data_IF_717061192246
#
_entry.id   IF_717061192246
#
_cell.length_a   1.000
_cell.length_b   1.000
_cell.length_c   1.000
_cell.angle_alpha   90.00
_cell.angle_beta   90.00
_cell.angle_gamma   90.00
#
_symmetry.space_group_name_H-M   'P 1'
#
loop_
_entity.id
_entity.type
_entity.pdbx_description
1 polymer ?
#
# COMPACT_ATOMS: atom_id res chain seq x y z
N UNK A 1 -34.90 3.25 11.75
CA UNK A 1 -33.51 3.09 10.92
C UNK A 1 -32.51 2.01 10.67
N UNK A 2 -32.30 2.22 9.71
CA UNK A 2 -31.44 0.56 9.32
C UNK A 2 -30.02 0.39 10.62
N UNK A 3 -29.73 -0.19 11.19
CA UNK A 3 -28.33 -0.27 12.02
C UNK A 3 -27.12 -0.29 11.08
N UNK A 4 -26.53 0.98 11.51
CA UNK A 4 -24.98 1.11 10.91
C UNK A 4 -24.04 -0.12 10.97
N UNK A 5 -23.36 -0.13 10.01
CA UNK A 5 -22.08 -0.74 9.72
C UNK A 5 -21.05 -0.62 10.65
N UNK A 6 -20.54 -1.43 11.06
CA UNK A 6 -19.19 -0.74 12.45
C UNK A 6 -18.02 -0.98 11.50
N UNK A 7 -17.22 0.22 11.37
CA UNK A 7 -16.23 0.18 10.43
C UNK A 7 -14.70 0.27 11.48
N UNK A 8 -13.98 -0.88 11.53
CA UNK A 8 -12.82 -1.08 12.34
C UNK A 8 -11.83 -0.35 11.62
N UNK A 9 -11.20 1.11 11.61
CA UNK A 9 -10.29 1.74 11.12
C UNK A 9 -8.68 1.38 11.98
N UNK A 10 -7.84 0.82 11.49
CA UNK A 10 -6.63 0.12 12.06
C UNK A 10 -5.58 0.83 11.57
N UNK A 11 -4.92 1.93 12.13
CA UNK A 11 -3.71 2.55 11.54
C UNK A 11 -2.96 2.71 12.75
N UNK A 12 -1.46 3.18 12.26
CA UNK A 12 -0.06 3.69 12.89
C UNK A 12 0.54 2.54 12.91
N UNK A 13 1.13 1.84 13.41
CA UNK A 13 1.92 1.05 13.44
C UNK A 13 3.58 0.53 13.45
N UNK A 14 4.19 -0.69 13.31
CA UNK A 14 5.38 -0.17 13.96
C UNK A 14 6.62 0.12 12.59
N UNK A 15 5.77 0.39 11.46
CA UNK A 15 6.52 1.19 10.14
C UNK A 15 6.97 2.46 10.37
N UNK A 16 8.16 2.69 9.59
CA UNK A 16 8.19 3.79 9.67
C UNK A 16 7.65 4.79 9.14
N UNK A 17 6.72 4.61 8.53
CA UNK A 17 5.20 5.08 8.28
C UNK A 17 4.00 5.33 8.93
N UNK A 18 4.55 5.44 10.44
CA UNK A 18 3.29 5.35 11.12
C UNK A 18 2.39 6.97 11.01
N UNK A 19 3.87 7.68 10.84
CA UNK A 19 2.52 9.12 10.98
C UNK A 19 1.64 9.64 9.37
N UNK A 20 2.31 8.81 8.53
CA UNK A 20 1.44 8.67 7.60
C UNK A 20 0.28 7.94 7.19
N UNK A 21 0.65 6.47 8.27
CA UNK A 21 -0.84 5.88 7.97
C UNK A 21 -1.98 6.77 9.37
N UNK A 22 -1.50 7.73 10.42
CA UNK A 22 -2.51 8.35 11.34
C UNK A 22 -2.90 9.35 10.23
N UNK A 23 -2.14 10.00 9.51
CA UNK A 23 -3.00 10.93 8.44
C UNK A 23 -3.98 10.28 7.18
N UNK A 24 -3.69 9.50 7.17
CA UNK A 24 -4.47 8.40 6.10
C UNK A 24 -6.19 7.78 6.54
N UNK A 25 -5.33 7.71 8.13
CA UNK A 25 -6.42 7.26 8.74
C UNK A 25 -7.85 8.30 9.30
N UNK A 26 -6.86 9.52 9.25
CA UNK A 26 -7.86 10.86 9.99
C UNK A 26 -8.60 11.66 8.24
N UNK A 27 -8.54 11.18 6.95
CA UNK A 27 -8.45 11.09 5.87
C UNK A 27 -9.73 10.24 5.54
N UNK A 28 -9.99 9.04 6.28
CA UNK A 28 -10.58 8.04 5.94
C UNK A 28 -12.03 8.23 6.62
N UNK A 29 -11.55 8.75 7.85
CA UNK A 29 -12.66 8.74 8.98
C UNK A 29 -13.59 9.75 8.52
N UNK A 30 -12.99 10.96 8.17
CA UNK A 30 -13.40 12.08 7.48
C UNK A 30 -14.02 12.11 6.85
N UNK A 31 -13.83 11.24 5.38
CA UNK A 31 -14.80 11.24 4.21
C UNK A 31 -15.80 10.20 4.40
N UNK A 32 -15.76 9.25 5.22
CA UNK A 32 -16.75 8.14 5.43
C UNK A 32 -17.98 8.74 5.33
N UNK A 33 -19.26 7.69 4.96
CA UNK A 33 -20.40 8.47 5.23
C UNK A 33 -21.47 8.00 6.40
N UNK A 34 -21.06 8.45 7.20
CA UNK A 34 -21.34 8.32 8.83
C UNK A 34 -23.20 8.27 8.87
N UNK A 35 -23.71 8.25 8.17
CA UNK A 35 -24.94 7.64 8.18
C UNK A 35 -24.87 6.12 8.02
N UNK A 36 -24.69 5.41 7.01
CA UNK A 36 -24.54 4.38 6.85
C UNK A 36 -23.82 3.40 7.61
N UNK A 37 -22.30 4.48 8.53
CA UNK A 37 -21.15 3.81 8.76
C UNK A 37 -20.79 4.32 10.57
N UNK A 38 -20.68 3.13 11.60
CA UNK A 38 -19.86 3.59 12.75
C UNK A 38 -18.96 3.22 12.73
N UNK A 39 -17.99 4.21 12.67
CA UNK A 39 -16.17 4.43 13.11
C UNK A 39 -15.82 3.50 14.09
N UNK A 40 -15.03 2.95 14.16
CA UNK A 40 -14.29 2.53 15.37
C UNK A 40 -12.61 2.43 15.35
N UNK A 41 -12.17 3.60 15.43
CA UNK A 41 -10.81 3.60 15.44
C UNK A 41 -9.82 2.58 16.33
N UNK A 42 -8.47 2.25 15.72
CA UNK A 42 -7.98 0.98 16.31
C UNK A 42 -6.75 1.61 15.91
N UNK A 43 -5.80 1.80 16.82
CA UNK A 43 -4.37 2.47 16.51
C UNK A 43 -3.89 0.95 17.14
N UNK A 44 -2.21 1.02 16.34
CA UNK A 44 -1.22 0.37 16.51
C UNK A 44 -0.14 0.97 17.12
N UNK A 45 0.56 1.19 18.46
CA UNK A 45 1.79 1.76 18.57
C UNK A 45 2.95 1.64 17.67
N UNK A 46 4.00 1.98 18.09
CA UNK A 46 5.42 2.20 16.89
C UNK A 46 5.85 0.93 17.68
N UNK A 47 5.63 0.87 19.29
CA UNK A 47 6.11 -1.03 19.66
C UNK A 47 5.30 -1.84 19.49
N UNK A 48 3.88 -1.54 19.08
CA UNK A 48 3.31 -2.80 18.34
C UNK A 48 2.17 -3.46 19.63
N UNK A 49 2.00 -2.35 20.48
CA UNK A 49 0.63 -2.21 21.02
C UNK A 49 -0.61 -1.97 20.05
N UNK A 50 -1.75 -2.86 20.47
CA UNK A 50 -3.34 -1.90 20.15
C UNK A 50 -3.93 -1.96 20.82
N UNK A 51 -4.13 -0.28 20.52
CA UNK A 51 -4.86 0.54 21.25
C UNK A 51 -6.55 1.11 21.09
N UNK A 52 -7.16 1.04 22.40
CA UNK A 52 -8.45 0.85 21.96
C UNK A 52 -9.10 2.07 21.48
N UNK A 53 -10.20 1.95 21.05
CA UNK A 53 -11.00 2.98 20.38
C UNK A 53 -10.81 4.52 21.24
N UNK A 54 -10.91 4.73 22.42
CA UNK A 54 -10.94 5.77 23.38
C UNK A 54 -9.49 6.39 23.39
N UNK A 55 -8.60 5.53 23.47
CA UNK A 55 -6.95 5.80 22.99
C UNK A 55 -6.39 6.00 21.77
N UNK A 56 -6.80 5.11 21.14
CA UNK A 56 -6.27 5.72 19.60
C UNK A 56 -7.01 7.09 18.77
N UNK A 57 -8.20 7.42 19.39
CA UNK A 57 -8.66 8.96 18.85
C UNK A 57 -8.34 9.82 19.28
N UNK A 58 -7.21 9.56 20.53
CA UNK A 58 -6.47 10.48 20.55
C UNK A 58 -5.27 11.03 19.78
N UNK A 59 -4.73 10.31 19.46
CA UNK A 59 -3.62 10.35 18.11
C UNK A 59 -4.23 10.87 16.73
N UNK A 60 -6.11 11.09 16.45
CA UNK A 60 -6.39 11.89 16.04
C UNK A 60 -6.43 13.52 15.81
N UNK A 61 -6.37 14.51 15.33
CA UNK A 61 -6.99 15.65 15.46
C UNK A 61 -8.36 15.75 15.96
N UNK A 62 -8.61 16.77 17.37
CA UNK A 62 -9.61 17.02 17.73
C UNK A 62 -11.16 17.46 16.65
N UNK A 63 -11.10 17.49 15.62
CA UNK A 63 -12.06 17.90 14.25
C UNK A 63 -12.63 16.53 14.41
N UNK A 64 -11.39 16.21 14.10
CA UNK A 64 -11.85 14.23 13.42
C UNK A 64 -12.47 13.70 14.81
N UNK A 65 -11.81 13.92 15.96
CA UNK A 65 -12.21 13.02 16.77
C UNK A 65 -13.90 13.38 17.16
N UNK A 66 -13.96 14.65 17.00
CA UNK A 66 -15.39 14.78 17.07
C UNK A 66 -17.09 14.64 15.87
N UNK A 67 -16.34 13.39 14.93
CA UNK A 67 -16.70 12.96 13.98
C UNK A 67 -17.11 11.42 14.54
N UNK A 68 -16.78 11.41 16.12
CA UNK A 68 -16.79 9.27 16.50
C UNK A 68 -17.45 9.44 17.14
N UNK A 69 -18.25 8.13 17.33
CA UNK A 69 -19.47 7.87 18.29
C UNK A 69 -19.07 8.00 19.39
N UNK A 70 -19.88 8.39 20.56
CA UNK A 70 -19.28 8.93 22.14
C UNK A 70 -18.80 7.66 22.56
N UNK A 71 -19.44 6.43 22.12
CA UNK A 71 -18.70 5.02 22.16
C UNK A 71 -17.31 4.94 22.16
N UNK A 72 -17.10 5.04 21.01
CA UNK A 72 -15.77 5.33 20.40
C UNK A 72 -14.51 6.11 21.53
N UNK A 73 -15.38 7.58 21.93
CA UNK A 73 -14.44 8.00 22.40
C UNK A 73 -14.18 8.33 23.81
N UNK A 74 -15.37 7.72 24.35
CA UNK A 74 -15.69 7.55 25.95
C UNK A 74 -15.36 5.80 26.88
N UNK A 75 -14.96 4.94 25.74
CA UNK A 75 -14.72 3.50 25.84
C UNK A 75 -13.37 3.73 27.22
N UNK A 76 -13.32 2.17 27.25
CA UNK A 76 -11.68 1.59 28.11
C UNK A 76 -11.10 2.15 27.23
N UNK A 77 -9.44 2.68 27.49
CA UNK A 77 -8.09 2.76 27.48
C UNK A 77 -7.21 1.83 27.48
N UNK A 78 -7.91 0.59 27.87
CA UNK A 78 -6.94 -0.76 27.83
C UNK A 78 -6.80 -1.47 26.98
N UNK A 79 -5.25 -1.88 26.46
CA UNK A 79 -5.25 -2.14 24.76
C UNK A 79 -6.17 -3.51 24.31
N UNK A 80 -6.18 -3.46 23.18
CA UNK A 80 -6.87 -4.79 22.53
C UNK A 80 -6.37 -5.43 21.30
N UNK A 81 -7.17 -6.50 21.30
CA UNK A 81 -6.40 -7.38 19.96
C UNK A 81 -7.93 -7.66 19.00
N UNK A 82 -7.21 -8.41 18.07
CA UNK A 82 -7.82 -8.99 17.07
C UNK A 82 -7.91 -10.43 17.50
N UNK A 83 -7.98 -11.60 17.87
CA UNK A 83 -7.74 -12.76 17.79
C UNK A 83 -8.35 -13.82 16.26
N UNK A 84 -7.52 -14.27 15.94
CA UNK A 84 -7.71 -15.22 15.05
C UNK A 84 -8.77 -16.85 15.20
N UNK A 85 -9.94 -16.07 15.95
CA UNK A 85 -10.63 -17.12 16.23
C UNK A 85 -12.44 -16.36 15.51
N UNK A 86 -12.57 -16.99 14.78
CA UNK A 86 -14.08 -16.99 13.97
C UNK A 86 -15.20 -16.96 15.09
N UNK A 87 -14.91 -17.75 16.65
CA UNK A 87 -16.07 -16.96 17.38
C UNK A 87 -15.83 -16.20 18.10
N UNK A 88 -15.00 -15.07 17.74
CA UNK A 88 -14.38 -13.98 18.44
C UNK A 88 -14.38 -12.96 17.73
N UNK A 89 -14.96 -12.79 16.82
CA UNK A 89 -14.65 -11.83 15.50
C UNK A 89 -15.23 -10.06 15.87
N UNK A 90 -13.91 -9.76 16.15
CA UNK A 90 -13.81 -8.50 16.40
C UNK A 90 -12.70 -8.15 17.59
N UNK A 91 -12.97 -6.82 18.27
CA UNK A 91 -11.82 -6.20 19.31
C UNK A 91 -12.38 -6.93 20.51
N UNK A 92 -11.27 -7.87 21.49
CA UNK A 92 -11.03 -8.55 22.27
C UNK A 92 -10.37 -6.58 23.10
N UNK A 93 -10.88 -7.13 24.41
CA UNK A 93 -9.94 -6.37 25.41
C UNK A 93 -8.86 -7.23 26.05
N UNK A 94 -7.61 -6.84 26.09
CA UNK A 94 -6.84 -7.93 27.10
C UNK A 94 -7.02 -8.22 28.24
N UNK A 95 -7.56 -7.71 29.21
CA UNK A 95 -7.64 -7.34 30.75
C UNK A 95 -9.36 -7.51 31.09
N UNK A 96 -9.63 -7.69 29.99
CA UNK A 96 -11.35 -8.54 30.11
C UNK A 96 -11.73 -9.92 29.51
N UNK A 97 -11.95 -11.11 30.18
CA UNK A 97 -12.21 -12.37 29.49
C UNK A 97 -13.47 -12.43 28.63
N UNK A 98 -14.53 -11.45 28.43
CA UNK A 98 -15.56 -11.88 28.18
C UNK A 98 -16.68 -10.91 26.98
N UNK A 99 -15.52 -9.90 26.68
CA UNK A 99 -16.53 -8.96 25.67
C UNK A 99 -15.68 -8.59 24.33
N UNK A 100 -16.00 -9.25 23.28
CA UNK A 100 -15.53 -8.48 22.14
C UNK A 100 -16.40 -8.26 21.31
N UNK A 101 -15.89 -6.88 20.86
CA UNK A 101 -16.72 -6.08 19.98
C UNK A 101 -16.99 -5.95 18.80
N UNK A 102 -17.87 -6.46 18.25
CA UNK A 102 -18.22 -6.77 16.50
C UNK A 102 -17.53 -5.97 15.65
N UNK A 103 -16.67 -6.26 14.44
CA UNK A 103 -16.99 -5.44 13.42
C UNK A 103 -17.05 -6.06 12.29
N UNK A 104 -17.69 -5.32 11.46
CA UNK A 104 -18.56 -5.98 10.19
C UNK A 104 -17.83 -5.34 9.01
N UNK A 105 -16.30 -4.63 9.05
CA UNK A 105 -15.38 -4.37 8.39
C UNK A 105 -14.37 -3.64 8.73
N UNK A 106 -12.96 -4.03 8.50
CA UNK A 106 -11.86 -3.38 8.66
C UNK A 106 -11.00 -2.77 7.52
N UNK A 107 -11.04 -1.32 7.81
CA UNK A 107 -10.31 -0.62 6.73
C UNK A 107 -8.78 -0.80 7.03
N UNK A 108 -7.99 -1.40 7.00
CA UNK A 108 -6.12 -1.69 7.35
C UNK A 108 -5.71 -0.08 6.47
N UNK A 109 -5.52 0.71 7.18
CA UNK A 109 -4.89 2.23 6.59
C UNK A 109 -3.01 1.95 7.30
N UNK A 110 -2.22 0.73 7.59
CA UNK A 110 -1.34 0.67 8.16
C UNK A 110 -0.10 0.68 6.50
N UNK A 111 0.75 1.28 6.62
CA UNK A 111 1.60 1.78 5.44
C UNK A 111 3.05 0.58 5.53
N UNK A 112 3.05 0.02 4.62
CA UNK A 112 4.88 -0.18 4.92
C UNK A 112 4.67 -1.94 5.14
N UNK A 113 5.71 -2.26 6.43
CA UNK A 113 5.83 -3.61 7.22
C UNK A 113 4.77 -3.82 7.62
N UNK A 114 4.28 -4.85 7.64
CA UNK A 114 2.98 -5.66 8.68
C UNK A 114 1.54 -4.92 8.18
N UNK A 115 1.35 -3.84 7.49
CA UNK A 115 0.08 -3.39 6.80
C UNK A 115 0.23 -3.76 5.53
N UNK A 116 1.39 -3.55 4.04
CA UNK A 116 1.01 -4.16 2.99
C UNK A 116 1.68 -5.68 2.40
N UNK A 117 2.37 -5.99 3.56
CA UNK A 117 2.87 -7.52 3.67
C UNK A 117 2.43 -8.68 3.72
N UNK A 118 0.83 -8.43 3.66
CA UNK A 118 0.28 -9.86 3.95
C UNK A 118 0.07 -9.91 5.50
N UNK A 119 0.72 -9.50 6.10
CA UNK A 119 0.68 -10.20 8.14
C UNK A 119 -0.69 -9.46 8.43
N UNK A 120 -0.80 -8.50 8.26
CA UNK A 120 -2.28 -7.97 8.76
C UNK A 120 -3.41 -8.71 8.14
N UNK A 121 -3.55 -8.40 6.75
CA UNK A 121 -4.31 -9.71 6.50
C UNK A 121 -4.40 -10.83 6.62
N UNK A 122 -3.86 -12.07 7.07
CA UNK A 122 -3.47 -13.03 7.46
C UNK A 122 -4.33 -13.06 8.41
N UNK A 123 -3.78 -12.36 9.55
CA UNK A 123 -4.30 -12.33 11.02
C UNK A 123 -6.61 -11.89 10.90
N UNK A 124 -6.67 -11.08 9.75
CA UNK A 124 -8.02 -10.42 9.54
C UNK A 124 -8.62 -11.61 8.67
N UNK A 125 -8.11 -12.12 7.90
CA UNK A 125 -8.49 -14.06 7.42
C UNK A 125 -9.01 -14.80 8.16
N UNK A 126 -7.87 -15.29 9.26
CA UNK A 126 -8.24 -16.53 10.28
C UNK A 126 -9.08 -15.28 11.58
N UNK A 127 -9.12 -14.36 12.04
CA UNK A 127 -10.11 -13.59 12.34
C UNK A 127 -12.09 -13.65 12.10
N UNK A 128 -11.91 -14.40 10.62
CA UNK A 128 -12.94 -14.17 9.51
C UNK A 128 -13.38 -12.68 9.42
N UNK A 129 -12.54 -11.66 9.60
CA UNK A 129 -13.43 -10.49 9.48
C UNK A 129 -13.18 -10.15 8.47
N UNK A 130 -14.15 -9.12 7.88
CA UNK A 130 -14.32 -8.96 6.33
C UNK A 130 -13.57 -7.28 5.93
N UNK A 131 -12.59 -7.35 5.41
CA UNK A 131 -11.57 -6.46 5.04
C UNK A 131 -11.17 -5.67 4.04
N UNK A 132 -11.06 -4.12 3.44
CA UNK A 132 -10.86 -3.44 2.20
C UNK A 132 -9.31 -3.98 1.92
N UNK A 133 -9.26 -3.80 1.01
CA UNK A 133 -7.97 -4.18 0.01
C UNK A 133 -7.36 -5.50 -0.31
N UNK A 134 -6.35 -5.96 -0.54
CA UNK A 134 -5.73 -7.24 -1.03
C UNK A 134 -5.79 -8.11 -0.36
N UNK A 135 -5.82 -9.54 -0.77
CA UNK A 135 -5.89 -10.47 0.73
C UNK A 135 -4.15 -11.00 0.34
N UNK A 136 -4.28 -11.47 1.68
CA UNK A 136 -2.43 -12.09 2.07
C UNK A 136 -1.76 -12.15 0.75
N UNK A 137 -2.11 -13.16 -0.02
CA UNK A 137 -1.13 -13.44 -1.48
C UNK A 137 -0.77 -12.27 -2.21
N UNK A 138 -1.80 -11.72 -2.48
CA UNK A 138 -1.57 -9.93 -3.30
C UNK A 138 -0.59 -9.29 -2.39
N UNK A 139 -0.88 -8.99 -1.33
CA UNK A 139 0.11 -8.32 -0.51
C UNK A 139 1.04 -8.26 -0.61
N UNK A 140 1.74 -9.53 -0.20
CA UNK A 140 2.61 -10.35 0.50
C UNK A 140 3.82 -10.37 -1.39
N UNK A 141 3.13 -10.34 -2.33
CA UNK A 141 3.63 -10.72 -3.42
C UNK A 141 3.84 -8.97 -4.09
N UNK A 142 2.95 -7.91 -4.01
CA UNK A 142 3.07 -7.18 -4.18
C UNK A 142 4.36 -5.97 -3.54
N UNK A 143 4.48 -6.55 -2.10
CA UNK A 143 5.58 -5.62 -1.27
C UNK A 143 7.30 -6.07 -1.90
N UNK A 144 7.48 -7.61 -2.15
CA UNK A 144 8.24 -8.43 -2.97
C UNK A 144 8.30 -8.07 -4.09
N UNK A 145 9.40 -6.89 -4.18
CA UNK A 145 9.84 -6.82 -5.53
C UNK A 145 10.38 -7.44 -6.83
N UNK A 146 10.70 -8.40 -6.40
CA UNK A 146 11.42 -9.65 -6.87
C UNK A 146 10.13 -10.50 -7.20
N UNK A 147 9.37 -10.67 -6.30
CA UNK A 147 8.20 -11.91 -6.99
C UNK A 147 7.08 -11.10 -7.66
N UNK A 148 6.88 -9.91 -7.09
CA UNK A 148 6.30 -9.25 -7.93
C UNK A 148 6.49 -9.00 -9.73
N UNK A 149 7.80 -8.50 -9.76
CA UNK A 149 8.37 -8.87 -11.39
C UNK A 149 8.08 -9.89 -11.76
N UNK A 150 8.62 -10.85 -10.88
CA UNK A 150 8.45 -12.38 -11.40
C UNK A 150 6.95 -12.91 -12.31
N UNK A 151 6.01 -12.14 -11.71
CA UNK A 151 4.66 -12.28 -11.83
C UNK A 151 4.29 -11.48 -12.76
N UNK A 152 4.46 -10.04 -13.00
CA UNK A 152 4.41 -9.48 -14.21
C UNK A 152 5.15 -10.01 -15.23
N UNK A 153 6.21 -10.31 -14.87
CA UNK A 153 6.85 -11.05 -16.56
C UNK A 153 6.47 -12.33 -16.86
N UNK A 154 5.65 -12.86 -16.15
CA UNK A 154 5.12 -14.13 -16.52
C UNK A 154 3.44 -13.44 -17.33
N UNK A 155 3.06 -12.60 -16.81
CA UNK A 155 1.78 -12.10 -17.26
C UNK A 155 1.91 -11.41 -18.88
N UNK A 156 3.03 -11.24 -18.93
CA UNK A 156 3.87 -10.73 -20.26
C UNK A 156 3.70 -9.09 -19.81
N UNK A 157 3.97 -8.14 -18.88
CA UNK A 157 3.99 -7.11 -18.67
C UNK A 157 5.96 -6.56 -18.73
N UNK A 158 5.98 -5.32 -19.82
CA UNK A 158 6.84 -5.32 -19.99
C UNK A 158 7.47 -4.30 -18.71
N UNK A 159 8.65 -5.10 -17.96
CA UNK A 159 9.09 -4.58 -16.63
C UNK A 159 10.82 -3.98 -16.55
N UNK A 160 11.32 -3.25 -16.12
CA UNK A 160 13.21 -3.14 -16.01
C UNK A 160 13.82 -4.22 -15.94
N UNK A 161 14.72 -4.22 -16.75
CA UNK A 161 15.87 -5.28 -16.74
C UNK A 161 16.51 -5.12 -14.70
N UNK A 162 16.26 -6.62 -14.10
CA UNK A 162 17.00 -6.55 -13.26
C UNK A 162 17.69 -7.60 -12.67
N UNK A 163 18.66 -7.43 -11.54
CA UNK A 163 18.77 -9.02 -10.98
C UNK A 163 18.66 -9.12 -10.04
N UNK A 164 18.56 -9.73 -8.80
CA UNK A 164 18.65 -9.81 -7.68
C UNK A 164 19.58 -11.40 -6.63
N UNK A 165 19.61 -11.40 -5.31
CA UNK A 165 20.60 -11.95 -4.52
C UNK A 165 20.30 -11.96 -2.97
N UNK A 166 20.42 -13.00 -2.19
CA UNK A 166 20.69 -12.81 -1.08
C UNK A 166 22.21 -11.87 -0.68
N UNK A 167 22.10 -11.64 1.35
CA UNK A 167 22.87 -10.47 1.20
C UNK A 167 24.29 -11.65 1.67
N UNK A 168 23.69 -13.03 2.03
CA UNK A 168 24.99 -14.58 1.88
C UNK A 168 25.22 -14.86 0.94
N UNK A 169 24.58 -14.47 0.00
CA UNK A 169 25.67 -14.27 -1.52
C UNK A 169 26.97 -13.24 -1.78
N UNK A 170 26.60 -12.00 -1.40
CA UNK A 170 27.17 -10.85 -1.20
C UNK A 170 28.45 -10.82 0.06
N UNK A 171 28.17 -11.16 1.06
CA UNK A 171 29.07 -11.23 2.00
C UNK A 171 30.18 -12.77 1.80
N UNK A 172 29.82 -13.39 1.25
CA UNK A 172 30.27 -14.79 0.69
C UNK A 172 31.37 -14.41 -0.59
N UNK A 173 31.13 -13.44 -1.56
CA UNK A 173 31.36 -13.42 -2.96
C UNK A 173 31.11 -11.54 -3.39
N UNK A 174 31.31 -11.31 -2.59
CA UNK A 174 31.21 -9.37 -3.35
C UNK A 174 31.38 -9.40 -4.76
N UNK A 175 32.71 -9.48 -5.20
CA UNK A 175 33.75 -9.42 -6.41
C UNK A 175 32.51 -10.16 -7.90
N UNK A 176 32.14 -11.43 -6.87
CA UNK A 176 31.00 -12.14 -8.03
C UNK A 176 30.13 -11.80 -8.35
N UNK A 177 29.30 -10.97 -7.63
CA UNK A 177 27.85 -10.76 -7.37
C UNK A 177 28.23 -9.32 -8.23
N UNK A 178 29.44 -8.21 -7.67
CA UNK A 178 29.67 -6.88 -8.33
C UNK A 178 29.64 -7.10 -9.69
N UNK A 179 30.66 -8.12 -10.47
CA UNK A 179 30.88 -8.88 -11.93
C UNK A 179 29.67 -8.86 -12.42
N UNK A 180 28.39 -9.84 -11.61
CA UNK A 180 27.54 -10.13 -12.59
C UNK A 180 26.23 -8.91 -12.79
N UNK A 181 26.49 -7.49 -11.66
CA UNK A 181 25.90 -6.53 -11.80
C UNK A 181 26.12 -5.94 -13.32
N UNK A 182 27.91 -5.31 -13.27
CA UNK A 182 28.20 -4.95 -14.25
C UNK A 182 28.08 -5.52 -15.68
N UNK A 183 27.92 -7.05 -15.75
CA UNK A 183 27.45 -7.29 -16.57
C UNK A 183 25.99 -7.58 -17.25
N UNK A 184 25.43 -7.23 -16.41
CA UNK A 184 23.81 -7.82 -16.75
C UNK A 184 23.03 -6.51 -16.76
N UNK A 185 23.55 -5.28 -15.89
CA UNK A 185 22.57 -4.19 -15.64
C UNK A 185 23.81 -2.98 -16.17
N UNK A 186 24.96 -3.14 -15.56
CA UNK A 186 25.88 -2.13 -16.22
C UNK A 186 24.92 -0.76 -15.43
N UNK A 187 25.96 0.45 -15.54
CA UNK A 187 25.16 1.87 -15.00
C UNK A 187 25.14 2.47 -15.84
N UNK A 188 24.35 3.77 -14.73
CA UNK A 188 23.90 4.14 -13.83
C UNK A 188 22.79 2.71 -13.35
N UNK A 189 22.71 2.16 -12.19
CA UNK A 189 21.81 1.20 -11.57
C UNK A 189 21.43 1.49 -10.33
N UNK A 190 19.86 1.44 -9.77
CA UNK A 190 19.69 1.27 -8.55
C UNK A 190 19.60 0.36 -7.72
N UNK A 191 20.03 0.32 -6.94
CA UNK A 191 20.42 -0.77 -5.55
C UNK A 191 18.82 -0.44 -4.45
N UNK A 192 18.21 -1.54 -4.34
CA UNK A 192 16.91 -2.08 -3.12
C UNK A 192 16.92 -2.67 -2.45
N UNK A 193 16.36 -2.47 -1.07
CA UNK A 193 15.80 -3.72 -0.51
C UNK A 193 14.57 -4.46 -1.20
N UNK A 194 14.78 -5.74 -1.11
CA UNK A 194 13.29 -6.07 -2.12
C UNK A 194 11.91 -5.94 -1.27
N UNK A 195 11.97 -6.04 0.08
CA UNK A 195 10.56 -5.91 0.85
C UNK A 195 10.54 -4.66 1.74
N UNK A 196 10.63 -3.52 0.96
CA UNK A 196 10.29 -1.99 1.73
C UNK A 196 9.81 -0.91 0.55
N UNK A 197 9.26 -0.36 1.24
CA UNK A 197 8.42 0.90 0.59
C UNK A 197 9.12 2.00 0.67
N UNK A 198 8.67 3.16 0.32
CA UNK A 198 8.92 4.81 0.60
C UNK A 198 10.74 5.32 0.07
N UNK A 199 11.21 4.40 -0.49
CA UNK A 199 12.45 4.52 -0.86
C UNK A 199 13.92 4.57 -0.19
N UNK A 200 12.77 3.86 1.07
CA UNK A 200 14.62 3.59 2.07
C UNK A 200 15.25 2.20 1.83
N UNK A 201 16.44 2.91 1.92
CA UNK A 201 17.31 2.02 1.45
C UNK A 201 17.52 2.08 -0.11
N UNK A 202 17.15 2.90 -0.37
CA UNK A 202 17.30 2.40 -2.33
C UNK A 202 18.57 3.70 -2.40
N UNK A 203 19.24 3.19 -3.32
CA UNK A 203 20.74 3.87 -4.15
C UNK A 203 20.59 4.16 -5.16
N UNK A 204 21.47 5.06 -5.72
CA UNK A 204 21.64 4.99 -7.24
C UNK A 204 22.99 4.97 -7.36
N UNK A 205 23.39 4.00 -7.56
CA UNK A 205 25.06 3.42 -8.54
C UNK A 205 25.63 4.21 -9.29
N UNK A 206 26.74 4.49 -9.76
CA UNK A 206 27.32 4.78 -10.76
C UNK A 206 28.33 4.31 -11.45
N UNK A 207 29.06 3.31 -10.44
CA UNK A 207 30.31 2.88 -10.32
C UNK A 207 30.34 1.50 -9.79
N UNK A 208 31.67 1.00 -9.64
CA UNK A 208 31.87 -0.17 -8.66
C UNK A 208 31.22 0.10 -7.17
N UNK A 209 32.68 1.11 -6.67
CA UNK A 209 32.68 1.66 -5.85
C UNK A 209 31.03 2.45 -5.02
N UNK A 210 29.78 3.08 -5.79
CA UNK A 210 28.79 3.15 -5.21
C UNK A 210 27.96 2.17 -5.26
N UNK A 211 28.06 1.41 -6.16
CA UNK A 211 27.73 0.17 -6.22
C UNK A 211 27.80 -1.20 -4.82
N UNK A 212 28.93 -0.94 -4.15
CA UNK A 212 29.20 -1.85 -2.80
C UNK A 212 28.59 -1.06 -2.13
N UNK A 213 29.10 0.30 -1.86
CA UNK A 213 28.53 0.94 -0.53
C UNK A 213 26.51 0.61 -0.79
N UNK A 214 26.12 0.90 -1.88
CA UNK A 214 24.67 1.15 -2.13
C UNK A 214 24.55 -0.48 -1.61
N UNK A 215 24.56 -1.87 -1.99
CA UNK A 215 24.21 -3.07 -1.92
C UNK A 215 24.48 -2.70 0.39
N UNK A 216 25.71 -2.73 0.62
CA UNK A 216 25.76 -2.45 2.04
C UNK A 216 24.69 -2.04 2.97
N UNK A 217 24.15 -0.86 2.18
CA UNK A 217 23.02 -0.50 2.88
C UNK A 217 21.55 -0.44 2.57
N UNK A 218 21.43 -0.77 1.50
CA UNK A 218 20.19 -2.02 0.85
C UNK A 218 20.03 -3.40 1.68
N UNK A 219 21.63 -3.68 2.11
CA UNK A 219 21.22 -5.03 3.29
C UNK A 219 21.53 -4.64 4.65
N UNK A 220 21.37 -3.65 4.97
CA UNK A 220 20.87 -3.21 6.70
C UNK A 220 19.34 -3.35 6.26
N UNK A 221 18.82 -3.26 5.63
CA UNK A 221 17.29 -2.97 5.49
C UNK A 221 16.45 -4.65 5.01
N UNK A 222 17.28 -5.38 4.33
CA UNK A 222 16.73 -6.59 3.87
C UNK A 222 17.90 -7.38 3.54
N UNK A 223 17.02 -8.83 3.57
CA UNK A 223 17.60 -9.78 3.66
C UNK A 223 18.03 -10.27 1.95
N UNK A 224 17.56 -9.84 1.12
CA UNK A 224 17.55 -10.15 -0.13
C UNK A 224 17.28 -8.42 -0.88
N UNK A 225 18.47 -8.57 -1.87
CA UNK A 225 18.78 -6.78 -2.84
C UNK A 225 18.58 -7.40 -3.76
N UNK A 226 17.54 -6.60 -5.11
CA UNK A 226 17.22 -5.90 -6.22
C UNK A 226 18.16 -4.94 -6.86
N UNK A 227 19.05 -5.04 -7.81
CA UNK A 227 19.75 -4.07 -8.61
C UNK A 227 18.87 -3.84 -9.80
N UNK A 228 18.57 -2.30 -10.25
CA UNK A 228 17.41 -2.69 -11.12
C UNK A 228 18.50 -1.34 -12.14
N UNK A 229 18.02 -1.82 -14.15
CA UNK A 229 18.42 -0.74 -14.53
C UNK A 229 17.82 0.98 -14.31
N UNK A 230 18.57 2.10 -14.93
CA UNK A 230 18.16 3.22 -14.12
C UNK A 230 16.90 3.24 -15.72
N UNK A 231 15.63 3.39 -15.54
CA UNK A 231 14.68 3.86 -16.63
C UNK A 231 14.77 5.31 -16.66
N UNK A 232 15.39 6.03 -17.79
CA UNK A 232 14.51 7.61 -17.99
C UNK A 232 13.39 7.71 -18.77
N UNK A 233 12.82 8.19 -17.50
CA UNK A 233 11.35 8.30 -18.58
C UNK A 233 10.28 9.24 -17.20
N UNK A 234 8.96 9.30 -17.55
CA UNK A 234 7.96 10.25 -16.81
C UNK A 234 7.57 9.04 -15.95
N UNK A 235 7.08 9.21 -14.31
CA UNK A 235 6.57 8.48 -13.50
C UNK A 235 4.82 8.78 -13.94
N UNK A 236 4.63 7.74 -14.02
CA UNK A 236 3.09 8.17 -14.46
C UNK A 236 2.33 6.83 -13.89
N UNK A 237 1.18 7.10 -12.46
CA UNK A 237 0.58 6.13 -11.81
C UNK A 237 -0.99 6.38 -12.45
N UNK A 238 -1.50 4.44 -12.21
CA UNK A 238 -2.97 4.38 -12.33
C UNK A 238 -3.68 3.56 -11.49
N UNK A 239 -4.57 4.19 -10.56
CA UNK A 239 -5.59 3.63 -9.60
C UNK A 239 -6.33 2.49 -10.24
N UNK A 240 -6.51 1.12 -9.35
CA UNK A 240 -7.44 0.45 -10.11
C UNK A 240 -7.98 -0.07 -8.56
N UNK A 241 -9.46 -0.14 -8.81
CA UNK A 241 -10.14 -0.86 -7.98
C UNK A 241 -10.82 -2.08 -8.35
N UNK A 242 -11.90 -2.84 -7.09
CA UNK A 242 -12.47 -3.86 -7.69
C UNK A 242 -12.07 -5.08 -7.24
N UNK A 243 -13.10 -6.35 -7.21
CA UNK A 243 -12.45 -7.39 -6.99
C UNK A 243 -12.39 -8.07 -8.64
N UNK A 244 -12.91 -9.32 -9.33
CA UNK A 244 -13.33 -10.39 -10.14
C UNK A 244 -13.37 -9.10 -11.77
N UNK A 245 -14.04 -7.85 -11.48
CA UNK A 245 -14.24 -6.70 -12.48
C UNK A 245 -13.22 -5.94 -11.58
N UNK A 246 -11.86 -5.52 -12.26
CA UNK A 246 -11.31 -4.42 -11.81
C UNK A 246 -11.09 -3.23 -12.95
N UNK A 247 -11.42 -2.29 -12.26
CA UNK A 247 -11.60 -0.34 -13.23
C UNK A 247 -10.21 0.17 -12.54
N UNK A 248 -10.12 0.91 -13.72
CA UNK A 248 -8.51 1.28 -13.95
C UNK A 248 -9.43 2.73 -14.05
N UNK A 249 -8.70 3.74 -12.91
CA UNK A 249 -8.74 5.51 -12.95
C UNK A 249 -8.30 5.94 -14.31
N UNK A 250 -8.71 7.32 -14.35
CA UNK A 250 -7.45 8.10 -15.38
C UNK A 250 -6.18 7.93 -14.79
N UNK A 251 -5.19 8.03 -15.28
CA UNK A 251 -3.54 8.11 -15.11
C UNK A 251 -3.35 9.55 -14.15
N UNK A 252 -2.49 9.43 -12.92
CA UNK A 252 -1.83 10.78 -13.09
C UNK A 252 -0.47 10.81 -13.00
N UNK A 253 0.09 11.74 -12.90
CA UNK A 253 1.53 11.89 -12.73
C UNK A 253 1.88 13.13 -11.72
N UNK A 254 3.65 13.11 -11.17
CA UNK A 254 4.16 13.94 -10.48
C UNK A 254 4.60 14.98 -11.30
N UNK A 255 4.28 16.31 -11.50
CA UNK A 255 4.99 17.27 -11.85
C UNK A 255 5.94 17.80 -11.12
N UNK A 256 7.28 17.62 -11.44
CA UNK A 256 8.68 18.37 -10.35
C UNK A 256 8.99 19.55 -11.26
N UNK A 257 8.64 20.82 -10.45
CA UNK A 257 8.88 22.09 -10.74
C UNK A 257 10.47 22.67 -10.55
N UNK A 258 11.01 21.85 -9.80
CA UNK A 258 12.29 21.67 -9.44
C UNK A 258 13.40 20.60 -9.29
N UNK A 259 14.82 20.30 -9.92
CA UNK A 259 15.22 20.12 -10.91
C UNK A 259 16.19 18.81 -9.60
N UNK A 260 15.93 19.84 -8.07
CA UNK A 260 16.73 19.16 -6.76
C UNK A 260 15.78 18.02 -6.36
N UNK A 261 14.57 18.19 -6.78
CA UNK A 261 13.69 16.94 -6.24
C UNK A 261 12.81 15.75 -7.17
N UNK A 262 14.19 15.78 -8.28
CA UNK A 262 13.67 14.59 -9.42
C UNK A 262 13.73 13.16 -8.38
N UNK A 263 14.38 13.23 -7.52
CA UNK A 263 14.01 11.86 -6.40
C UNK A 263 13.21 12.09 -5.75
N UNK A 264 12.30 11.73 -5.84
CA UNK A 264 10.74 12.18 -5.17
C UNK A 264 11.12 10.80 -3.52
N UNK A 265 11.80 11.75 -2.85
CA UNK A 265 12.23 11.37 -1.50
C UNK A 265 10.91 11.22 -0.88
N UNK A 266 10.85 10.54 0.55
CA UNK A 266 9.38 10.19 1.42
C UNK A 266 9.02 11.96 1.83
N UNK A 267 9.87 12.83 2.05
CA UNK A 267 9.69 13.90 2.66
C UNK A 267 8.65 14.78 1.50
N UNK A 268 9.30 14.66 0.37
CA UNK A 268 8.28 15.41 -0.72
C UNK A 268 7.01 14.51 -0.88
N UNK A 269 6.77 13.36 -1.27
CA UNK A 269 5.57 12.43 -1.24
C UNK A 269 4.75 12.85 -0.42
N UNK A 270 5.12 13.27 0.91
CA UNK A 270 4.27 13.03 2.06
C UNK A 270 3.87 14.45 2.53
N UNK A 271 4.92 16.10 2.10
CA UNK A 271 4.94 16.89 2.80
C UNK A 271 4.64 17.81 1.38
N UNK A 272 3.00 18.37 1.42
CA UNK A 272 3.19 19.88 0.65
C UNK A 272 4.10 20.62 0.49
N UNK A 273 5.22 20.51 0.07
CA UNK A 273 5.86 21.19 -0.13
C UNK A 273 6.05 22.49 -0.98
N UNK A 274 5.08 22.30 -1.89
CA UNK A 274 5.02 23.42 -3.17
C UNK A 274 5.95 23.19 -4.50
N UNK A 275 6.73 21.76 -3.95
CA UNK A 275 7.61 21.83 -5.41
C UNK A 275 7.56 20.56 -6.40
N UNK A 276 6.54 19.97 -6.09
CA UNK A 276 5.81 18.82 -6.60
C UNK A 276 4.46 18.93 -6.60
N UNK A 277 3.71 18.71 -8.17
CA UNK A 277 1.80 18.57 -8.21
C UNK A 277 2.25 17.03 -8.62
N UNK A 278 0.71 16.53 -8.22
CA UNK A 278 0.61 15.87 -8.38
C UNK A 278 -0.73 16.08 -9.72
N UNK A 279 -0.85 15.67 -11.00
CA UNK A 279 -1.41 16.24 -11.84
C UNK A 279 -2.58 15.28 -12.42
N UNK A 280 -3.79 15.12 -12.43
CA UNK A 280 -4.62 14.26 -13.07
C UNK A 280 -5.76 15.27 -13.96
N UNK A 281 -6.29 14.65 -15.25
CA UNK A 281 -4.98 13.25 -15.83
C UNK A 281 -3.36 13.58 -16.55
N UNK A 282 -2.82 12.66 -15.97
CA UNK A 282 -1.16 12.89 -16.98
C UNK A 282 -1.68 13.35 -18.39
N UNK A 283 -0.32 14.26 -18.71
CA UNK A 283 -0.59 14.74 -19.72
C UNK A 283 0.44 13.61 -20.82
N UNK A 284 -0.38 13.18 -21.01
CA UNK A 284 -0.82 11.61 -22.15
C UNK A 284 -1.85 11.51 -23.82
N UNK A 285 -1.85 10.99 -24.38
CA UNK A 285 -2.39 10.96 -25.59
C UNK A 285 -3.71 10.01 -24.50
N UNK A 286 -4.99 10.01 -25.55
CA UNK A 286 -6.13 9.41 -24.81
C UNK A 286 -5.72 7.30 -25.35
N UNK A 287 -5.17 7.26 -26.37
CA UNK A 287 -4.18 5.62 -26.73
C UNK A 287 -3.27 5.61 -25.64
N UNK A 288 -2.56 6.11 -25.67
CA UNK A 288 -1.20 5.74 -24.37
C UNK A 288 -2.68 5.84 -23.14
N UNK A 289 -2.85 6.84 -22.32
CA UNK A 289 -3.95 6.41 -21.05
C UNK A 289 -4.45 5.50 -21.00
N UNK A 290 -5.75 4.72 -22.27
CA UNK A 290 -6.13 3.49 -22.09
C UNK A 290 -5.23 2.19 -22.37
N UNK A 291 -4.13 2.40 -22.71
CA UNK A 291 -3.07 1.39 -22.71
C UNK A 291 -2.12 1.10 -21.39
N UNK A 292 -2.24 2.24 -20.82
CA UNK A 292 -1.70 2.43 -19.30
C UNK A 292 -2.58 2.03 -18.66
N UNK A 293 -4.36 2.09 -18.40
CA UNK A 293 -5.41 1.45 -17.80
C UNK A 293 -5.39 -0.29 -18.02
N UNK A 294 -4.79 -0.55 -19.13
CA UNK A 294 -4.96 -1.88 -19.54
C UNK A 294 -3.88 -2.54 -18.79
N UNK A 295 -3.20 -2.34 -19.12
CA UNK A 295 -1.73 -2.61 -18.46
C UNK A 295 -1.36 -2.65 -16.84
N UNK A 296 -2.71 -1.44 -16.32
CA UNK A 296 -2.71 -1.42 -14.82
C UNK A 296 -3.75 -2.70 -14.24
N UNK A 297 -4.87 -2.72 -14.82
CA UNK A 297 -5.95 -3.73 -14.31
C UNK A 297 -4.91 -5.44 -14.71
N UNK A 298 -3.88 -5.46 -16.01
CA UNK A 298 -3.31 -6.46 -15.89
C UNK A 298 -2.42 -6.70 -14.91
N UNK A 299 -1.66 -5.87 -14.68
CA UNK A 299 -0.91 -6.11 -13.12
C UNK A 299 -1.51 -6.05 -12.38
N UNK A 300 -2.51 -5.54 -12.09
CA UNK A 300 -3.49 -5.81 -10.69
C UNK A 300 -3.80 -7.73 -10.63
N UNK A 301 -4.32 -7.68 -11.77
CA UNK A 301 -4.93 -9.29 -12.10
C UNK A 301 -3.84 -10.45 -11.51
N UNK A 302 -2.40 -10.01 -12.11
CA UNK A 302 -0.75 -10.45 -12.23
C UNK A 302 -0.56 -11.12 -10.64
N UNK A 303 -1.19 -10.16 -9.66
CA UNK A 303 -0.57 -10.38 -8.18
C UNK A 303 -1.67 -10.83 -7.60
N UNK A 304 -3.44 -11.46 -8.20
CA UNK A 304 -4.34 -11.71 -7.62
C UNK A 304 -4.88 -10.54 -6.61
N UNK A 305 -4.45 -9.58 -7.23
CA UNK A 305 -5.39 -8.48 -6.22
C UNK A 305 -7.03 -8.21 -6.08
N UNK A 306 -7.46 -7.67 -4.97
CA UNK A 306 -8.52 -7.14 -4.70
C UNK A 306 -9.07 -5.99 -3.78
N UNK A 307 -9.67 -5.44 -3.68
CA UNK A 307 -10.78 -4.01 -3.38
C UNK A 307 -9.87 -3.08 -3.93
N UNK A 308 -8.53 -2.70 -4.21
CA UNK A 308 -7.63 -1.45 -4.84
C UNK A 308 -6.13 -1.66 -4.44
N UNK A 309 -5.10 -1.11 -5.70
CA UNK A 309 -4.23 -0.92 -5.63
C UNK A 309 -3.74 0.16 -6.76
N UNK A 310 -2.57 0.55 -6.46
CA UNK A 310 -1.78 2.01 -7.53
C UNK A 310 -0.86 1.04 -8.34
N UNK A 311 -0.93 1.56 -9.50
CA UNK A 311 0.43 0.60 -10.05
C UNK A 311 1.14 1.57 -10.90
N UNK A 312 2.39 2.01 -10.85
CA UNK A 312 3.61 2.92 -11.10
C UNK A 312 3.93 2.77 -12.62
N UNK A 313 4.14 3.56 -13.22
CA UNK A 313 4.94 3.23 -14.60
C UNK A 313 6.14 3.84 -14.88
N UNK A 314 6.46 3.67 -15.88
CA UNK A 314 7.59 4.50 -16.33
C UNK A 314 6.71 4.84 -17.69
N UNK A 315 7.18 5.83 -18.03
CA UNK A 315 7.02 6.48 -19.86
C UNK A 315 7.86 6.83 -20.49
N UNK A 316 8.86 6.31 -21.87
CA UNK A 316 10.35 6.91 -21.82
C UNK A 316 10.05 7.66 -22.92
N UNK A 317 10.63 8.24 -23.20
CA UNK A 317 10.51 9.51 -24.49
C UNK A 317 10.20 8.71 -25.43
N UNK A 318 10.43 7.42 -26.11
CA UNK A 318 9.91 6.92 -27.19
C UNK A 318 8.57 6.77 -27.32
N UNK A 319 7.68 6.71 -26.29
CA UNK A 319 6.34 6.61 -25.75
C UNK A 319 6.55 5.22 -25.19
N UNK A 320 7.63 4.35 -24.97
CA UNK A 320 7.32 2.82 -24.68
C UNK A 320 6.79 3.00 -22.87
N UNK A 321 6.06 1.56 -22.81
CA UNK A 321 5.88 1.80 -21.10
C UNK A 321 6.29 0.66 -20.40
N UNK A 322 6.34 0.54 -19.22
CA UNK A 322 7.30 -0.20 -18.65
C UNK A 322 6.17 -0.15 -17.14
N UNK A 323 5.94 -1.42 -16.06
CA UNK A 323 5.22 -1.48 -15.12
C UNK A 323 6.64 -1.27 -14.15
N UNK A 324 6.68 -0.48 -12.92
CA UNK A 324 7.93 -0.31 -12.12
C UNK A 324 7.59 -0.95 -10.86
N UNK A 325 6.19 -0.49 -10.49
CA UNK A 325 5.61 -1.82 -9.25
C UNK A 325 4.28 -1.62 -9.33
N UNK A 326 3.30 -2.29 -8.23
CA UNK A 326 2.24 -2.24 -7.88
C UNK A 326 2.50 -2.03 -6.13
N UNK A 327 1.13 -0.98 -5.73
CA UNK A 327 1.30 -0.67 -4.47
C UNK A 327 -0.36 -1.35 -4.08
N UNK A 328 -0.12 -2.23 -2.70
CA UNK A 328 -1.50 -2.66 -2.52
C UNK A 328 -2.71 -2.09 -1.27
N UNK A 329 -2.08 -1.07 -0.52
CA UNK A 329 -2.66 -0.53 0.13
C UNK A 329 -1.57 1.14 0.08
N UNK A 330 -1.88 1.60 -1.51
CA UNK A 330 -1.65 2.87 -1.60
C UNK A 330 -2.08 4.11 -0.45
N UNK A 331 -1.84 5.26 -0.24
CA UNK A 331 -1.92 6.68 0.12
C UNK A 331 -3.30 6.84 0.05
N UNK A 332 -4.07 6.93 1.29
CA UNK A 332 -5.64 7.49 0.89
C UNK A 332 -5.83 8.58 1.97
N UNK A 333 -4.79 9.37 1.55
CA UNK A 333 -4.75 11.16 2.24
C UNK A 333 -5.78 11.61 1.12
N UNK A 334 -6.20 12.77 1.52
CA UNK A 334 -7.33 13.74 0.08
C UNK A 334 -5.84 14.41 -0.61
N UNK A 335 -4.74 14.62 -0.08
CA UNK A 335 -3.96 15.27 -1.27
C UNK A 335 -3.00 14.18 -2.00
N UNK A 336 -3.33 12.92 -2.01
CA UNK A 336 -2.77 11.53 -2.26
C UNK A 336 -3.00 11.16 -3.71
N UNK A 337 -2.32 10.59 -4.70
CA UNK A 337 -2.33 10.63 -6.14
C UNK A 337 -3.98 9.48 -6.09
N UNK A 338 -3.92 8.74 -5.47
CA UNK A 338 -4.83 7.46 -5.27
C UNK A 338 -6.06 8.25 -5.55
N UNK A 339 -7.04 8.80 -4.48
CA UNK A 339 -7.86 9.70 -4.34
C UNK A 339 -8.70 10.68 -5.24
N UNK A 340 -7.13 11.25 -5.55
CA UNK A 340 -7.29 12.65 -7.27
C UNK A 340 -7.55 11.64 -8.55
N UNK A 341 -6.82 10.26 -8.94
CA UNK A 341 -7.06 9.80 -9.83
C UNK A 341 -8.71 9.46 -10.25
N UNK A 342 -9.05 8.73 -9.15
CA UNK A 342 -10.36 8.53 -9.11
C UNK A 342 -11.70 9.75 -9.29
N UNK A 343 -11.03 11.09 -8.17
CA UNK A 343 -11.97 11.91 -8.69
C UNK A 343 -12.12 12.77 -9.79
N UNK A 344 -10.79 12.73 -10.19
CA UNK A 344 -10.59 13.26 -12.14
C UNK A 344 -11.40 11.92 -12.84
N UNK A 345 -11.69 11.11 -12.60
CA UNK A 345 -12.51 9.89 -13.39
C UNK A 345 -13.75 9.53 -12.90
N UNK A 346 -14.19 10.96 -12.10
CA UNK A 346 -15.82 11.20 -11.51
C UNK A 346 -16.35 10.72 -10.75
N UNK A 347 -15.51 9.78 -9.67
CA UNK A 347 -15.97 8.92 -8.04
C UNK A 347 -14.86 10.19 -7.24
N UNK A 348 -16.31 10.74 -6.29
CA UNK A 348 -15.54 11.26 -5.52
C UNK A 348 -15.37 10.50 -4.39
N UNK A 349 -14.01 10.58 -3.42
CA UNK A 349 -13.43 9.71 -2.63
C UNK A 349 -14.55 9.21 -1.35
N UNK A 350 -15.49 9.94 -1.05
CA UNK A 350 -16.68 9.09 -0.37
C UNK A 350 -16.96 8.19 -0.41
N UNK A 351 -17.37 7.94 -2.32
CA UNK A 351 -17.79 7.02 -2.90
C UNK A 351 -16.83 5.72 -3.34
N UNK A 352 -15.60 6.42 -3.22
CA UNK A 352 -14.81 5.09 -3.42
C UNK A 352 -14.83 4.32 -2.14
N UNK A 353 -14.98 5.52 -0.67
CA UNK A 353 -14.66 4.40 0.58
C UNK A 353 -16.30 3.49 0.88
N UNK A 354 -17.07 3.85 0.66
CA UNK A 354 -18.51 3.56 -0.18
C UNK A 354 -17.75 1.92 -1.14
N UNK A 355 -18.01 1.95 -2.01
CA UNK A 355 -17.19 0.74 -2.86
C UNK A 355 -16.16 0.06 -2.51
N UNK A 356 -14.98 0.31 -1.39
CA UNK A 356 -13.91 -0.86 -0.83
C UNK A 356 -14.73 -1.19 0.48
N UNK A 357 -15.73 -0.71 0.93
CA UNK A 357 -16.17 -1.07 1.80
C UNK A 357 -16.95 -2.68 1.16
N UNK A 358 -18.16 -1.98 0.50
CA UNK A 358 -19.06 -3.51 -0.57
C UNK A 358 -17.83 -4.14 -0.75
N UNK A 359 -16.54 -4.01 -2.00
CA UNK A 359 -16.04 -5.08 -2.51
C UNK A 359 -15.50 -6.07 -1.11
N UNK A 360 -15.08 -5.23 0.06
CA UNK A 360 -14.49 -6.29 1.11
C UNK A 360 -15.63 -7.30 1.36
N UNK A 361 -16.62 -6.62 1.85
CA UNK A 361 -18.15 -7.98 2.04
C UNK A 361 -18.27 -8.47 0.88
N UNK A 362 -18.49 -8.35 -0.02
CA UNK A 362 -18.38 -9.34 -1.41
C UNK A 362 -17.42 -10.48 -1.37
N UNK A 363 -16.27 -9.78 -1.09
CA UNK A 363 -14.93 -11.56 -1.58
C UNK A 363 -15.41 -11.84 -0.23
N UNK A 364 -15.66 -11.29 0.98
CA UNK A 364 -15.80 -12.19 2.58
C UNK A 364 -16.88 -13.24 1.86
N UNK A 365 -18.00 -12.78 1.42
CA UNK A 365 -19.14 -13.72 1.36
C UNK A 365 -18.90 -14.65 0.19
N UNK A 366 -18.32 -14.32 -1.01
CA UNK A 366 -17.48 -15.28 -1.59
C UNK A 366 -16.37 -16.46 -1.28
N UNK A 367 -15.70 -15.58 -0.16
CA UNK A 367 -14.63 -17.02 0.50
C UNK A 367 -15.43 -18.10 1.48
N UNK A 368 -16.40 -17.25 1.73
CA UNK A 368 -17.31 -18.26 2.99
C UNK A 368 -18.26 -19.21 2.15
N UNK A 369 -17.74 -19.73 0.61
CA UNK A 369 -18.86 -20.16 -0.33
C UNK A 369 -17.95 -21.07 -0.18
N UNK A 370 -16.81 -21.59 -0.32
CA UNK A 370 -15.74 -22.28 -0.63
C UNK A 370 -16.07 -23.30 0.86
N UNK A 371 -15.57 -24.61 0.36
CA UNK A 371 -15.76 -25.51 1.33
C UNK A 371 -13.89 -25.66 1.67
N UNK A 372 -14.25 -25.49 3.51
CA UNK A 372 -12.98 -25.53 4.04
C UNK A 372 -12.51 -26.46 5.21
N UNK A 373 -13.21 -27.45 4.98
CA UNK A 373 -13.18 -28.66 6.16
C UNK A 373 -14.21 -29.40 5.17
N UNK A 374 -13.69 -30.31 5.41
CA UNK A 374 -13.85 -32.26 4.43
C UNK A 374 -13.87 -32.84 5.45
#
# INVERSE_FOLDING_TARGET
MPKQLRIGVIFGGRSGEHEVSVRSARSVIEAIDKSKYEVVPIAISKEGNWLAPAAAAELLPKKTRRLLSSRARGGSKEDVAIIGDPSRSGLMRLDSDESTEPLDVVIPVLHGTYGEDGTIQGLLEMAAIPFVGCGTLASACGMDKVVMKALFRDAGLPICNYIWFLRSEWEAASDKVSRRVVRQIGFPAFVKPANLGSSVGVSKANDKTSLAKAIDLAARYDRKIIVEELVDGREIECAVIGNDEPQASLPGEYVVHDEAARFLDYTEKYSSTGHVDFVVPARVSKATAKKIQQMAVKAYQAIDASGLSRVDFFLKLDGSLMVNEVNTLPGLTDVSGFPKMWEASGIPFPRIIDQLIEFAIERHRERARNETSI
#
